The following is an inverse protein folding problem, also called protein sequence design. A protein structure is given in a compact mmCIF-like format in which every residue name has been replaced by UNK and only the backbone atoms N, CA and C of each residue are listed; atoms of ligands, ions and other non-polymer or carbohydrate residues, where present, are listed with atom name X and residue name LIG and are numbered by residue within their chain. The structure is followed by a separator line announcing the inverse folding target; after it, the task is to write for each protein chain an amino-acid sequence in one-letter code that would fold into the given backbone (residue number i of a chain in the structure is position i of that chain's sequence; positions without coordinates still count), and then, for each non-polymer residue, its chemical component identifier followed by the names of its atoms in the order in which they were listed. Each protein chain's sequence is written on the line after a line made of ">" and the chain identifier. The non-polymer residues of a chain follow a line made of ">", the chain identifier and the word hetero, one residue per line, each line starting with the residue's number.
data_IF_296023780315
#
_entry.id   IF_296023780315
#
_cell.length_a   1.000
_cell.length_b   1.000
_cell.length_c   1.000
_cell.angle_alpha   90.00
_cell.angle_beta   90.00
_cell.angle_gamma   90.00
#
_symmetry.space_group_name_H-M   'P 1'
#
loop_
_entity.id
_entity.type
_entity.pdbx_description
1 polymer ?
#
# COMPACT_ATOMS: atom_id res chain seq x y z
N UNK A 1 4.31 17.81 -11.61
CA UNK A 1 5.02 16.79 -11.83
C UNK A 1 4.62 15.79 -11.28
N UNK A 2 4.41 14.60 -11.59
CA UNK A 2 4.26 13.41 -11.19
C UNK A 2 5.07 12.85 -10.07
N UNK A 3 4.58 12.45 -9.47
CA UNK A 3 5.31 12.36 -8.00
C UNK A 3 4.79 11.33 -6.91
N UNK A 4 5.44 10.23 -6.29
CA UNK A 4 4.55 9.31 -5.50
C UNK A 4 4.76 9.82 -3.50
N UNK A 5 4.00 9.94 -2.53
CA UNK A 5 3.77 10.69 -1.50
C UNK A 5 3.53 8.98 -0.59
N UNK A 6 4.63 8.98 0.76
CA UNK A 6 4.16 8.01 1.53
C UNK A 6 2.43 8.18 1.75
N UNK A 7 1.91 7.07 1.68
CA UNK A 7 0.55 6.60 2.45
C UNK A 7 0.31 6.87 4.09
N UNK A 8 -0.17 7.32 4.72
CA UNK A 8 -0.83 7.63 6.47
C UNK A 8 -1.27 5.85 7.01
N UNK A 9 -0.67 5.09 7.87
CA UNK A 9 -1.04 4.36 8.61
C UNK A 9 0.25 2.98 8.37
N UNK A 10 0.24 2.18 9.15
CA UNK A 10 0.35 1.08 9.07
C UNK A 10 -0.08 -0.07 9.36
N UNK A 11 -0.74 -0.84 8.41
CA UNK A 11 -1.44 -1.88 8.72
C UNK A 11 -1.26 -3.51 9.01
N UNK A 12 -1.55 -3.84 9.94
CA UNK A 12 -1.36 -5.39 10.36
C UNK A 12 -1.13 -6.02 8.90
N UNK A 13 -0.34 -6.92 8.82
CA UNK A 13 -0.25 -7.90 7.60
C UNK A 13 -1.79 -9.26 7.62
N UNK A 14 -2.39 -8.97 6.63
CA UNK A 14 -3.37 -10.00 6.18
C UNK A 14 -2.72 -10.88 5.47
N UNK A 15 -3.23 -12.12 5.35
CA UNK A 15 -2.87 -13.39 4.73
C UNK A 15 -2.97 -12.63 3.21
N UNK A 16 -2.17 -13.08 2.24
CA UNK A 16 -1.95 -13.23 1.30
C UNK A 16 -1.07 -11.56 0.92
N UNK A 17 -1.53 -10.75 1.82
CA UNK A 17 -1.35 -9.08 2.14
C UNK A 17 -0.42 -8.51 2.94
N UNK A 18 0.31 -7.83 2.92
CA UNK A 18 1.39 -7.33 3.78
C UNK A 18 0.87 -5.47 3.47
N UNK A 19 1.55 -5.15 4.89
CA UNK A 19 1.34 -3.85 5.09
C UNK A 19 3.33 -3.26 5.17
N UNK A 20 3.16 -2.86 3.95
CA UNK A 20 4.59 -1.19 3.47
C UNK A 20 4.23 -0.20 3.81
N UNK A 21 4.78 0.85 3.48
CA UNK A 21 4.51 1.88 3.55
C UNK A 21 3.42 2.00 2.33
N UNK A 22 1.99 1.87 2.26
CA UNK A 22 1.26 2.77 1.48
C UNK A 22 1.56 4.30 1.08
N UNK A 23 1.38 4.13 -0.62
CA UNK A 23 1.81 5.20 -1.21
C UNK A 23 0.52 5.40 -1.40
N UNK A 24 0.64 6.80 -2.57
CA UNK A 24 -0.37 7.73 -2.98
C UNK A 24 0.21 8.68 -4.48
N UNK A 25 -0.63 9.08 -4.91
CA UNK A 25 0.41 9.31 -6.50
C UNK A 25 0.13 10.70 -6.50
N UNK A 26 0.81 11.91 -6.61
CA UNK A 26 0.48 12.86 -6.50
C UNK A 26 0.72 13.81 -7.99
N UNK A 27 -0.05 14.80 -8.00
CA UNK A 27 0.41 15.39 -9.68
C UNK A 27 -0.91 16.49 -9.32
N UNK A 28 -0.65 17.37 -10.32
CA UNK A 28 -2.17 18.39 -10.72
C UNK A 28 -2.23 17.83 -12.13
N UNK A 29 -3.54 18.43 -12.59
CA UNK A 29 -4.52 17.90 -13.43
C UNK A 29 -4.28 16.67 -14.05
N UNK A 30 -4.04 15.35 -12.71
CA UNK A 30 -4.12 14.09 -13.30
C UNK A 30 -5.54 13.69 -14.10
N UNK A 31 -5.73 13.01 -14.45
CA UNK A 31 -7.06 12.60 -15.58
C UNK A 31 -6.69 10.89 -14.86
N UNK A 32 -5.96 10.00 -15.08
CA UNK A 32 -5.73 8.86 -14.84
C UNK A 32 -4.56 8.53 -14.93
N UNK A 33 -4.47 6.96 -14.24
CA UNK A 33 -3.13 6.88 -13.68
C UNK A 33 -2.95 5.02 -13.73
N UNK A 34 -1.79 4.89 -14.35
CA UNK A 34 -1.62 3.19 -14.57
C UNK A 34 -0.28 3.05 -13.67
N UNK A 35 -0.60 1.85 -12.70
CA UNK A 35 0.33 1.10 -12.17
C UNK A 35 0.43 0.08 -12.65
N UNK A 36 1.98 -0.29 -12.45
CA UNK A 36 2.56 -1.79 -12.69
C UNK A 36 3.40 -2.11 -12.29
N UNK A 37 3.94 -3.27 -11.74
CA UNK A 37 4.82 -3.99 -10.69
C UNK A 37 5.45 -5.24 -11.19
N UNK A 38 5.99 -5.23 -11.84
CA UNK A 38 7.14 -6.82 -11.87
C UNK A 38 7.06 -8.06 -11.30
N UNK A 39 6.66 -7.92 -9.61
CA UNK A 39 6.46 -9.01 -8.73
C UNK A 39 5.17 -9.12 -8.00
N UNK A 40 4.65 -9.75 -7.90
CA UNK A 40 3.34 -10.00 -6.98
C UNK A 40 2.32 -9.17 -7.69
N UNK A 41 1.84 -8.14 -6.80
CA UNK A 41 0.74 -7.21 -7.53
C UNK A 41 0.29 -5.93 -6.42
N UNK A 42 -0.65 -5.36 -6.94
CA UNK A 42 -0.70 -4.12 -6.51
C UNK A 42 -2.30 -4.67 -5.16
N UNK A 43 -2.89 -3.39 -4.52
CA UNK A 43 -4.16 -3.54 -3.76
C UNK A 43 -4.58 -1.57 -3.54
N UNK A 44 -5.56 -1.49 -3.69
CA UNK A 44 -6.31 -0.40 -3.09
C UNK A 44 -6.68 -0.46 -1.86
N UNK A 45 -5.82 0.69 -0.97
CA UNK A 45 -6.97 0.51 0.18
C UNK A 45 -7.66 1.71 0.66
N UNK A 46 -8.84 1.44 1.15
CA UNK A 46 -10.21 2.72 1.36
C UNK A 46 -10.23 2.48 2.77
N UNK A 47 -10.85 3.63 3.15
CA UNK A 47 -11.79 3.31 4.63
C UNK A 47 -13.21 3.64 3.68
N UNK A 48 -14.40 3.22 3.89
CA UNK A 48 -15.52 3.52 3.74
C UNK A 48 -16.52 4.15 5.07
N UNK A 49 -17.35 5.15 5.17
CA UNK A 49 -17.89 5.75 6.11
C UNK A 49 -19.10 5.54 6.03
N UNK A 50 -19.59 5.69 7.47
CA UNK A 50 -21.09 5.57 7.40
C UNK A 50 -21.95 4.64 6.22
N UNK A 51 -21.80 3.21 6.40
CA UNK A 51 -22.29 2.34 5.57
C UNK A 51 -23.39 1.40 6.51
N UNK A 52 -24.48 1.60 5.07
CA UNK A 52 -25.64 0.79 5.47
C UNK A 52 -25.93 -0.36 6.24
N UNK A 53 -26.38 -1.21 6.30
CA UNK A 53 -26.88 -2.36 6.15
C UNK A 53 -26.68 -3.45 4.89
N UNK A 54 -27.03 -2.92 4.49
CA UNK A 54 -27.31 -3.43 2.87
C UNK A 54 -25.87 -3.33 2.21
N UNK A 55 -25.47 -1.84 2.21
CA UNK A 55 -23.62 -1.82 2.10
C UNK A 55 -22.73 -3.00 2.64
N UNK A 56 -22.45 -3.25 4.29
CA UNK A 56 -21.89 -3.78 4.82
C UNK A 56 -22.07 -5.45 4.62
N UNK A 57 -23.46 -5.75 4.02
CA UNK A 57 -23.50 -7.33 3.50
C UNK A 57 -22.69 -7.49 2.19
N UNK A 58 -22.75 -6.70 1.57
CA UNK A 58 -22.25 -6.46 -0.17
C UNK A 58 -20.59 -6.32 0.27
N UNK A 59 -20.41 -6.02 0.63
CA UNK A 59 -18.82 -5.87 1.49
C UNK A 59 -18.38 -7.46 1.71
N UNK A 60 -19.06 -7.80 2.65
CA UNK A 60 -18.92 -9.15 3.09
C UNK A 60 -19.23 -10.60 1.94
N UNK A 61 -20.00 -9.93 1.31
CA UNK A 61 -20.23 -11.14 0.20
C UNK A 61 -19.31 -11.33 -0.45
N UNK A 62 -18.92 -9.74 -1.35
CA UNK A 62 -17.26 -9.46 -1.84
C UNK A 62 -15.61 -10.09 -1.09
N UNK A 63 -15.99 -10.60 -0.34
CA UNK A 63 -14.84 -10.70 0.64
C UNK A 63 -15.23 -12.20 0.79
N UNK A 64 -15.93 -12.98 0.63
CA UNK A 64 -16.69 -14.64 0.42
C UNK A 64 -16.11 -14.51 -0.73
N UNK A 65 -16.39 -14.08 -1.64
CA UNK A 65 -16.07 -14.48 -2.95
C UNK A 65 -14.57 -13.79 -3.75
N UNK A 66 -13.78 -13.62 -2.69
CA UNK A 66 -12.10 -13.68 -2.99
C UNK A 66 -11.91 -12.20 -3.78
N UNK A 67 -13.06 -11.25 -3.90
CA UNK A 67 -12.70 -9.98 -4.42
C UNK A 67 -11.97 -8.87 -3.68
N UNK A 68 -11.99 -8.51 -2.34
CA UNK A 68 -11.24 -8.08 -1.57
C UNK A 68 -11.29 -8.55 -0.24
N UNK A 69 -10.32 -7.81 0.50
CA UNK A 69 -10.22 -8.21 2.19
C UNK A 69 -11.15 -6.73 3.10
N UNK A 70 -12.25 -6.64 3.75
CA UNK A 70 -12.30 -6.30 4.60
C UNK A 70 -12.51 -6.15 6.01
N UNK A 71 -12.64 -5.13 7.02
CA UNK A 71 -12.80 -4.91 8.34
C UNK A 71 -14.09 -4.40 9.06
N UNK A 72 -14.80 -4.63 9.30
CA UNK A 72 -16.06 -3.75 9.18
C UNK A 72 -15.94 -3.36 10.85
N UNK A 73 -16.32 -2.03 11.20
CA UNK A 73 -16.07 -1.81 12.72
C UNK A 73 -17.23 -0.56 13.11
N UNK A 74 -17.55 0.06 14.22
CA UNK A 74 -18.28 1.10 14.57
C UNK A 74 -19.77 0.68 14.99
N UNK A 75 -19.79 -0.51 15.17
CA UNK A 75 -21.39 -0.94 14.77
C UNK A 75 -22.40 -1.01 16.12
N UNK A 76 -21.74 -0.30 17.06
CA UNK A 76 -22.51 -0.15 18.56
C UNK A 76 -23.87 0.85 18.66
N UNK A 77 -24.81 0.79 19.62
CA UNK A 77 -25.91 1.90 19.16
C UNK A 77 -25.55 2.92 19.44
N UNK A 78 -26.16 3.51 17.94
CA UNK A 78 -25.76 4.99 17.47
C UNK A 78 -24.52 5.46 16.57
N UNK A 79 -23.67 4.56 16.67
CA UNK A 79 -22.35 4.71 15.61
C UNK A 79 -22.83 4.51 14.24
N UNK A 80 -21.90 4.90 13.15
CA UNK A 80 -22.46 4.63 12.02
C UNK A 80 -21.17 3.12 11.83
N UNK A 81 -21.48 2.61 11.01
CA UNK A 81 -20.23 1.48 10.57
C UNK A 81 -20.00 2.05 10.00
N UNK A 82 -18.35 1.62 9.86
CA UNK A 82 -17.32 1.94 9.02
C UNK A 82 -16.56 0.67 8.56
N UNK A 83 -15.56 1.10 7.72
CA UNK A 83 -15.08 -0.53 6.74
C UNK A 83 -13.58 0.11 6.43
N UNK A 84 -12.99 -0.53 6.56
CA UNK A 84 -11.36 -0.80 5.66
C UNK A 84 -11.55 -1.75 4.76
N UNK A 85 -11.17 -1.26 3.86
CA UNK A 85 -11.66 -2.20 2.44
C UNK A 85 -9.76 -2.37 1.29
N UNK A 86 -9.66 -3.40 1.53
CA UNK A 86 -8.10 -3.84 0.97
C UNK A 86 -8.94 -4.69 -0.78
N UNK A 87 -8.45 -3.87 -1.81
CA UNK A 87 -8.68 -4.48 -3.27
C UNK A 87 -7.59 -4.78 -3.76
N UNK A 88 -7.49 -5.99 -4.25
CA UNK A 88 -6.72 -6.67 -5.03
C UNK A 88 -6.64 -6.06 -6.65
N UNK A 89 -5.70 -5.68 -6.79
CA UNK A 89 -5.85 -4.62 -8.24
C UNK A 89 -4.94 -5.28 -9.67
N UNK A 90 -4.36 -6.55 -9.10
CA UNK A 90 -3.56 -7.22 -9.84
C UNK A 90 -1.74 -6.70 -10.06
N UNK A 91 -1.30 -6.92 -11.51
CA UNK A 91 0.40 -6.56 -11.50
C UNK A 91 0.53 -5.33 -12.84
N UNK A 92 -1.28 -4.67 -13.33
CA UNK A 92 -1.02 -3.71 -14.03
C UNK A 92 -2.50 -3.28 -14.05
N UNK A 93 -2.36 -1.91 -14.12
CA UNK A 93 -4.05 -1.51 -13.36
C UNK A 93 -4.55 -0.13 -14.00
N UNK A 94 -5.47 0.38 -14.81
CA UNK A 94 -5.35 1.80 -15.19
C UNK A 94 -6.28 2.31 -13.83
N UNK A 95 -6.40 3.11 -13.54
CA UNK A 95 -7.46 3.64 -12.25
C UNK A 95 -7.80 5.28 -12.94
N UNK A 96 -8.96 5.71 -12.72
CA UNK A 96 -9.30 7.19 -12.53
C UNK A 96 -8.25 7.99 -11.54
N UNK A 97 -7.89 9.13 -11.59
CA UNK A 97 -7.11 9.52 -11.07
C UNK A 97 -7.78 9.96 -9.58
N UNK A 98 -7.27 9.34 -8.12
CA UNK A 98 -8.20 9.97 -6.93
C UNK A 98 -6.98 10.36 -5.79
N UNK A 99 -6.98 11.85 -5.86
CA UNK A 99 -5.47 12.18 -4.80
C UNK A 99 -5.87 11.18 -3.54
N UNK A 100 -7.31 10.89 -2.65
CA UNK A 100 -7.10 10.29 -1.51
C UNK A 100 -6.60 8.67 -1.64
N UNK A 101 -6.86 8.22 -2.55
CA UNK A 101 -6.45 6.35 -2.90
C UNK A 101 -5.22 6.25 -2.64
N UNK A 102 -5.02 5.19 -1.49
CA UNK A 102 -3.92 4.57 -1.13
C UNK A 102 -3.47 3.13 -1.97
N UNK A 103 -2.39 2.84 -1.98
CA UNK A 103 -2.14 1.49 -2.61
C UNK A 103 -1.09 0.84 -2.27
N UNK A 104 -0.80 -0.22 -2.32
CA UNK A 104 0.22 -1.41 -1.30
C UNK A 104 0.37 -2.06 -2.31
N UNK A 105 1.28 -3.43 -1.53
CA UNK A 105 1.89 -4.30 -2.71
C UNK A 105 1.20 -5.48 -2.30
N UNK A 106 0.95 -6.32 -2.90
CA UNK A 106 0.43 -7.80 -2.41
C UNK A 106 1.17 -8.70 -3.14
N UNK A 107 1.69 -10.02 -2.38
CA UNK A 107 2.07 -11.28 -2.75
C UNK A 107 0.59 -11.94 -2.91
N UNK A 108 0.31 -12.54 -4.17
CA UNK A 108 -0.64 -13.60 -4.23
C UNK A 108 -0.52 -15.13 -3.23
N UNK A 109 -1.76 -15.32 -2.83
CA UNK A 109 -1.51 -16.56 -1.78
C UNK A 109 -0.80 -17.64 -2.29
N UNK A 110 -0.80 -18.06 -3.44
CA UNK A 110 0.14 -18.73 -4.31
C UNK A 110 1.68 -18.86 -4.56
N UNK A 111 2.07 -17.74 -4.31
CA UNK A 111 3.39 -16.92 -4.15
C UNK A 111 3.69 -16.53 -2.85
N UNK A 112 3.02 -16.85 -1.50
CA UNK A 112 3.69 -16.73 -0.35
C UNK A 112 4.66 -17.76 0.25
N UNK A 113 5.76 -17.52 0.66
CA UNK A 113 6.84 -18.39 1.30
C UNK A 113 6.01 -19.53 2.17
N UNK A 114 6.92 -20.91 2.07
CA UNK A 114 5.77 -21.63 3.25
C UNK A 114 6.21 -21.12 4.51
N UNK A 115 5.23 -21.03 5.25
CA UNK A 115 4.76 -20.77 6.88
C UNK A 115 5.51 -21.74 7.64
N UNK A 116 6.64 -20.64 8.66
CA UNK A 116 6.99 -21.65 9.27
C UNK A 116 7.01 -21.71 10.48
N UNK A 117 7.20 -21.79 12.01
CA UNK A 117 7.38 -21.35 13.34
C UNK A 117 7.36 -19.72 13.37
N UNK A 118 7.90 -19.44 12.82
CA UNK A 118 8.35 -17.92 12.78
C UNK A 118 7.01 -17.28 12.19
N UNK A 119 6.87 -16.60 12.58
CA UNK A 119 5.27 -15.95 12.28
C UNK A 119 5.79 -14.39 11.59
N UNK A 120 7.36 -13.87 12.34
CA UNK A 120 7.83 -12.40 11.73
C UNK A 120 8.45 -13.00 10.94
N UNK A 121 9.59 -13.71 10.88
CA UNK A 121 10.15 -14.11 9.88
C UNK A 121 9.30 -14.11 8.18
N UNK A 122 8.40 -14.92 8.85
CA UNK A 122 7.47 -15.56 7.04
C UNK A 122 6.94 -14.12 6.77
N UNK A 123 6.47 -13.45 7.82
CA UNK A 123 6.03 -11.61 7.43
C UNK A 123 7.37 -11.18 6.54
N UNK A 124 8.42 -10.91 7.22
CA UNK A 124 9.65 -10.44 5.98
C UNK A 124 9.99 -11.18 5.18
N UNK A 125 10.24 -12.50 4.97
CA UNK A 125 10.23 -12.78 3.73
C UNK A 125 9.31 -12.58 2.32
N UNK A 126 7.83 -12.93 3.14
CA UNK A 126 6.37 -12.00 2.18
C UNK A 126 6.79 -10.76 1.64
N UNK A 127 7.51 -9.68 2.54
CA UNK A 127 7.81 -8.32 2.01
C UNK A 127 9.30 -8.73 1.11
N UNK A 128 10.29 -8.99 1.66
CA UNK A 128 11.18 -9.47 0.56
C UNK A 128 10.73 -9.60 -0.95
N UNK A 129 10.29 -10.02 -0.97
CA UNK A 129 9.58 -10.96 -2.39
C UNK A 129 9.63 -9.50 -3.44
N UNK A 130 9.21 -8.23 -2.61
CA UNK A 130 9.70 -7.02 -3.36
C UNK A 130 10.53 -6.33 -3.53
N UNK A 131 11.89 -6.62 -2.87
CA UNK A 131 12.91 -6.18 -2.71
C UNK A 131 14.29 -6.31 -4.14
N UNK A 132 14.41 -5.16 -4.93
CA UNK A 132 14.72 -5.38 -6.04
C UNK A 132 13.43 -4.84 -7.34
N UNK A 133 12.16 -5.21 -6.73
CA UNK A 133 11.33 -5.01 -7.77
C UNK A 133 10.94 -3.57 -8.86
N UNK A 134 10.55 -3.72 -9.58
CA UNK A 134 9.75 -1.85 -9.96
C UNK A 134 8.72 -1.81 -9.91
N UNK A 135 8.16 -0.38 -9.46
CA UNK A 135 6.83 0.20 -10.03
C UNK A 135 6.78 1.17 -10.49
N UNK A 136 6.42 1.03 -12.14
CA UNK A 136 5.90 2.22 -13.08
C UNK A 136 4.80 2.44 -12.75
N UNK A 137 4.84 4.12 -12.78
CA UNK A 137 3.34 4.88 -12.78
C UNK A 137 3.46 5.85 -14.00
N UNK A 138 2.76 5.11 -14.67
CA UNK A 138 2.57 6.07 -15.65
C UNK A 138 0.61 7.16 -15.78
N UNK A 139 0.95 8.59 -15.76
CA UNK A 139 0.04 9.69 -15.27
C UNK A 139 -0.34 9.96 -17.30
N UNK A 140 -1.79 9.94 -17.10
CA UNK A 140 -2.42 11.01 -18.41
C UNK A 140 -3.45 11.99 -17.71
N UNK A 141 -2.77 13.20 -18.21
CA UNK A 141 -3.17 14.41 -17.58
C UNK A 141 -4.14 15.26 -18.42
N UNK A 142 -5.37 15.99 -18.28
CA UNK A 142 -6.65 16.61 -18.50
C UNK A 142 -6.25 17.11 -19.63
N UNK A 143 -4.86 17.67 -20.17
CA UNK A 143 -4.57 18.06 -21.73
C UNK A 143 -4.10 16.80 -22.72
N UNK A 144 -4.19 15.60 -22.03
CA UNK A 144 -3.58 14.17 -22.67
C UNK A 144 -2.47 13.90 -22.94
N UNK A 145 -1.53 14.94 -22.02
CA UNK A 145 0.03 14.53 -21.73
C UNK A 145 -0.08 13.50 -20.94
N UNK A 146 1.44 12.65 -21.18
CA UNK A 146 1.56 11.28 -20.60
C UNK A 146 2.85 12.16 -19.65
N UNK A 147 2.96 11.51 -18.65
CA UNK A 147 4.40 11.29 -18.01
C UNK A 147 4.29 9.81 -17.69
N UNK A 148 5.79 9.27 -17.59
CA UNK A 148 6.23 8.21 -16.59
C UNK A 148 7.07 7.90 -15.73
N UNK A 149 6.98 7.49 -14.57
CA UNK A 149 8.34 7.36 -13.70
C UNK A 149 8.35 5.85 -13.47
N UNK A 150 9.52 5.42 -13.10
CA UNK A 150 10.16 3.93 -12.71
C UNK A 150 10.55 4.13 -11.59
N UNK A 151 10.29 3.61 -10.63
CA UNK A 151 11.08 3.60 -9.23
C UNK A 151 11.24 1.94 -8.73
N UNK A 152 12.69 2.51 -8.11
CA UNK A 152 13.15 0.65 -7.80
C UNK A 152 12.65 0.62 -6.41
N UNK A 153 12.35 -0.75 -5.93
CA UNK A 153 11.02 -0.72 -4.66
C UNK A 153 12.67 -1.50 -3.68
N UNK A 154 12.44 -1.11 -2.92
CA UNK A 154 13.65 -2.10 -1.23
C UNK A 154 12.74 -2.39 -0.47
N UNK A 155 13.39 -3.13 0.26
CA UNK A 155 12.91 -3.75 1.87
C UNK A 155 13.76 -3.54 2.73
N UNK A 156 12.94 -3.04 3.83
CA UNK A 156 14.13 -2.97 5.04
C UNK A 156 13.37 -2.65 6.49
N UNK A 157 14.09 -2.51 7.80
CA UNK A 157 13.99 -1.86 8.76
C UNK A 157 13.41 -0.44 8.64
N UNK A 158 12.29 -0.05 7.98
CA UNK A 158 12.29 1.35 8.20
C UNK A 158 11.66 1.93 9.00
N UNK A 159 12.33 3.16 9.39
CA UNK A 159 12.13 4.04 10.32
C UNK A 159 10.76 4.31 10.92
N UNK A 160 10.53 4.46 12.61
CA UNK A 160 9.58 5.09 12.83
C UNK A 160 10.08 6.20 13.61
N UNK A 161 9.23 7.26 13.30
CA UNK A 161 9.05 8.68 14.39
C UNK A 161 8.06 8.65 15.02
N UNK A 162 7.96 9.33 15.91
CA UNK A 162 6.93 9.26 17.01
C UNK A 162 6.45 10.98 17.15
N UNK A 163 5.62 11.54 17.09
CA UNK A 163 5.03 12.76 16.91
C UNK A 163 4.38 12.93 18.76
N UNK A 164 4.57 14.32 18.56
CA UNK A 164 4.03 14.69 20.82
C UNK A 164 2.60 14.00 20.72
N UNK A 165 1.66 14.20 19.63
CA UNK A 165 0.55 13.61 20.03
C UNK A 165 0.82 12.17 20.18
N UNK A 166 2.18 10.95 20.29
CA UNK A 166 1.81 9.52 20.51
C UNK A 166 1.66 9.10 19.04
N UNK A 167 1.30 9.43 18.15
CA UNK A 167 1.01 8.70 16.85
C UNK A 167 1.96 8.30 16.24
N UNK A 168 2.24 7.40 15.23
CA UNK A 168 4.00 6.99 14.58
C UNK A 168 3.83 7.03 13.02
N UNK A 169 5.07 7.84 12.64
CA UNK A 169 4.94 7.70 11.10
C UNK A 169 6.24 7.17 10.49
N UNK A 170 5.98 6.44 9.93
CA UNK A 170 7.23 5.89 8.75
C UNK A 170 7.62 6.63 7.85
N UNK A 171 9.55 6.53 7.95
CA UNK A 171 10.08 7.42 7.38
C UNK A 171 10.92 6.45 6.34
N UNK A 172 11.23 7.23 4.89
CA UNK A 172 11.91 6.66 4.23
C UNK A 172 13.38 6.60 4.31
N UNK A 173 13.64 6.06 5.27
CA UNK A 173 14.45 5.70 6.13
C UNK A 173 14.85 4.55 6.60
N UNK A 174 16.26 3.62 6.59
CA UNK A 174 16.79 2.41 7.60
C UNK A 174 17.09 3.08 9.08
N UNK A 175 16.59 2.33 10.05
CA UNK A 175 16.29 2.79 11.25
C UNK A 175 17.66 1.96 11.42
N UNK A 176 18.73 2.99 12.60
CA UNK A 176 19.66 2.22 13.05
C UNK A 176 19.41 1.40 14.32
N UNK A 177 20.65 0.62 14.50
CA UNK A 177 20.56 -0.31 15.62
C UNK A 177 19.56 -0.24 17.03
N UNK A 178 19.28 1.01 17.36
CA UNK A 178 18.73 1.09 18.92
C UNK A 178 17.33 1.74 18.23
N UNK A 179 16.78 2.16 17.15
CA UNK A 179 15.98 2.79 16.32
C UNK A 179 14.50 1.79 16.79
N UNK A 180 13.30 3.02 16.70
CA UNK A 180 12.38 2.11 16.25
C UNK A 180 12.15 1.60 15.06
N UNK A 181 11.63 0.91 14.21
CA UNK A 181 11.13 0.53 13.07
C UNK A 181 10.08 -0.38 12.71
N UNK A 182 9.71 -0.45 11.70
CA UNK A 182 8.84 -1.19 11.10
C UNK A 182 9.42 -1.87 9.41
N UNK A 183 9.16 -3.09 9.30
CA UNK A 183 9.56 -3.90 8.40
C UNK A 183 8.84 -3.65 7.14
N UNK A 184 9.38 -2.80 6.48
CA UNK A 184 8.55 -2.35 4.82
C UNK A 184 8.98 -2.23 3.83
N UNK A 185 8.22 -1.84 2.50
CA UNK A 185 8.91 -1.69 1.72
C UNK A 185 8.87 -0.31 0.92
N UNK A 186 10.17 0.51 0.55
CA UNK A 186 10.17 2.19 0.40
C UNK A 186 10.43 2.00 -1.42
N UNK A 187 9.89 3.10 -1.89
CA UNK A 187 10.18 3.33 -3.44
C UNK A 187 10.94 4.17 -3.54
N UNK A 188 12.26 4.13 -4.49
CA UNK A 188 13.07 5.17 -4.54
C UNK A 188 12.82 5.81 -6.46
N UNK A 189 12.70 6.86 -6.85
CA UNK A 189 12.62 6.87 -8.11
C UNK A 189 14.02 6.89 -9.05
N UNK A 190 14.16 6.20 -10.13
CA UNK A 190 15.65 5.98 -10.95
C UNK A 190 16.50 7.55 -10.75
N UNK A 191 15.54 8.47 -11.15
CA UNK A 191 16.24 9.52 -10.91
C UNK A 191 16.90 10.29 -9.66
N UNK A 192 16.44 9.94 -8.64
CA UNK A 192 16.60 9.89 -6.89
C UNK A 192 17.52 8.98 -6.75
N UNK A 193 17.96 7.34 -6.98
CA UNK A 193 18.29 6.79 -6.41
C UNK A 193 19.57 7.21 -5.78
N UNK A 194 20.45 7.99 -7.19
CA UNK A 194 21.71 8.19 -6.51
C UNK A 194 21.89 9.70 -5.66
N UNK A 195 20.91 10.00 -5.07
CA UNK A 195 20.74 11.16 -4.07
C UNK A 195 20.80 9.85 -2.82
N UNK A 196 19.91 9.01 -2.58
CA UNK A 196 19.97 8.36 -1.62
C UNK A 196 21.24 7.36 -1.30
N UNK A 197 22.08 7.34 -0.29
CA UNK A 197 23.11 6.63 0.19
C UNK A 197 22.60 5.76 1.46
N UNK A 198 22.41 4.88 1.67
CA UNK A 198 22.02 3.93 2.75
C UNK A 198 22.53 3.60 3.00
#
# INVERSE_FOLDING_TARGET
>A
GLALRSGTGIWDPLQGYFTGCLFQVTGENLQKVTLSVDRGGLYRSETRKALSNDEAQALWQAEENGELVCSVYGADEGAPMNADVMTALGSDVTVDYDPSASYGFLVPPEELPTASDDMKQDTWDSIDTFNGAHLTVEATFLDGKTESRTYTLSTGRLRLDQYENGTWTVLPQLAGDEEAYVYGIYAVSEEESRWFQW
#
